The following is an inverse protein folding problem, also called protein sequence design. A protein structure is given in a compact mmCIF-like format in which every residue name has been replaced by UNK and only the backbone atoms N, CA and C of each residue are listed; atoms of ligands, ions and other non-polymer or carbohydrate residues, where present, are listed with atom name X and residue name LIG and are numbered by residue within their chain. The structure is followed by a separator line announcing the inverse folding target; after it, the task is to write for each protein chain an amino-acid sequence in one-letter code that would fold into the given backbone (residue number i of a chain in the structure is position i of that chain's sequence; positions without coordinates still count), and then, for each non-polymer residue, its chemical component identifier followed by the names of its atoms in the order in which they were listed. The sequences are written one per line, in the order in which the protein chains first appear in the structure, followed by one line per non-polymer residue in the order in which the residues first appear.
data_IF_470178360831
#
_entry.id   IF_470178360831
#
_cell.length_a   1.000
_cell.length_b   1.000
_cell.length_c   1.000
_cell.angle_alpha   90.00
_cell.angle_beta   90.00
_cell.angle_gamma   90.00
#
_symmetry.space_group_name_H-M   'P 1'
#
loop_
_entity.id
_entity.type
_entity.pdbx_description
1 polymer ?
#
# COMPACT_ATOMS: atom_id res chain seq x y z
N UNK A 1 -14.86 -21.73 45.13
CA UNK A 1 -14.04 -21.80 44.58
C UNK A 1 -13.35 -22.18 43.62
N UNK A 2 -13.67 -22.32 42.29
CA UNK A 2 -13.57 -22.82 40.86
C UNK A 2 -12.55 -22.15 40.27
N UNK A 3 -12.28 -23.73 40.06
CA UNK A 3 -11.47 -24.48 38.68
C UNK A 3 -12.09 -23.32 37.62
N UNK A 4 -10.72 -22.50 37.07
CA UNK A 4 -11.11 -21.51 36.23
C UNK A 4 -10.10 -21.33 35.75
N UNK A 5 -8.59 -21.73 36.18
CA UNK A 5 -7.42 -21.83 35.21
C UNK A 5 -6.79 -22.79 34.71
N UNK A 6 -7.38 -23.03 33.24
CA UNK A 6 -6.59 -23.60 32.30
C UNK A 6 -6.89 -23.30 31.08
N UNK A 7 -5.32 -23.69 30.30
CA UNK A 7 -5.41 -23.13 28.76
C UNK A 7 -5.39 -21.52 28.26
N UNK A 8 -4.52 -21.02 28.72
CA UNK A 8 -3.79 -20.34 27.65
C UNK A 8 -3.18 -21.31 27.31
N UNK A 9 -3.24 -22.29 26.11
CA UNK A 9 -2.49 -22.58 25.09
C UNK A 9 -1.81 -21.85 24.08
N UNK A 10 -0.71 -21.79 24.34
CA UNK A 10 0.29 -20.88 23.73
C UNK A 10 0.13 -21.23 22.37
N UNK A 11 -0.76 -20.68 21.61
CA UNK A 11 -0.36 -20.99 20.07
C UNK A 11 0.45 -20.77 19.19
N UNK A 12 1.26 -21.93 18.98
CA UNK A 12 2.92 -22.11 18.31
C UNK A 12 2.17 -21.39 17.15
N UNK A 13 3.09 -20.16 16.94
CA UNK A 13 2.69 -19.60 15.43
C UNK A 13 2.98 -21.32 14.08
N UNK A 14 2.19 -21.16 13.52
CA UNK A 14 2.30 -22.11 12.12
C UNK A 14 2.54 -21.30 11.71
N UNK A 15 4.15 -22.16 10.96
CA UNK A 15 4.57 -21.30 9.35
C UNK A 15 3.31 -21.28 8.64
N UNK A 16 3.53 -20.06 8.36
CA UNK A 16 2.86 -19.70 7.06
C UNK A 16 2.76 -20.66 5.75
N UNK A 17 1.51 -20.96 5.01
CA UNK A 17 1.70 -21.71 3.61
C UNK A 17 3.41 -21.19 3.04
N UNK A 18 3.71 -22.04 2.41
CA UNK A 18 4.70 -21.45 1.49
C UNK A 18 3.91 -21.10 0.19
N UNK A 19 4.39 -19.35 -0.17
CA UNK A 19 3.77 -18.80 -1.04
C UNK A 19 3.89 -19.78 -2.62
N UNK A 20 2.93 -19.21 -3.70
CA UNK A 20 3.35 -19.90 -5.02
C UNK A 20 4.32 -18.81 -5.65
N UNK A 21 4.43 -17.22 -5.06
CA UNK A 21 5.61 -16.85 -5.08
C UNK A 21 7.09 -16.89 -4.61
N UNK A 22 7.15 -17.91 -3.85
CA UNK A 22 8.50 -18.18 -4.22
C UNK A 22 9.07 -18.90 -5.01
N UNK A 23 8.13 -19.56 -5.87
CA UNK A 23 9.09 -20.23 -7.21
C UNK A 23 9.44 -19.24 -8.06
N UNK A 24 10.96 -19.14 -8.54
CA UNK A 24 11.05 -18.51 -9.42
C UNK A 24 10.80 -19.00 -11.03
N UNK A 25 10.98 -18.17 -11.82
CA UNK A 25 10.24 -18.06 -13.17
C UNK A 25 10.27 -19.41 -14.14
N UNK A 26 10.97 -20.68 -13.24
CA UNK A 26 11.41 -22.01 -14.19
C UNK A 26 10.71 -23.34 -12.73
N UNK A 27 10.28 -22.64 -11.90
CA UNK A 27 10.17 -23.49 -10.89
C UNK A 27 10.48 -24.02 -9.53
N UNK A 28 11.93 -23.12 -9.74
CA UNK A 28 12.97 -23.48 -8.83
C UNK A 28 12.56 -22.93 -7.17
N UNK A 29 11.99 -23.78 -6.18
CA UNK A 29 12.08 -23.43 -4.93
C UNK A 29 12.98 -22.79 -4.40
N UNK A 30 11.94 -21.72 -3.89
CA UNK A 30 12.82 -20.66 -2.75
C UNK A 30 13.71 -19.46 -3.08
N UNK A 31 13.87 -19.63 -5.06
CA UNK A 31 14.51 -18.67 -5.12
C UNK A 31 13.93 -18.27 -6.65
N UNK A 32 14.10 -16.83 -6.19
CA UNK A 32 13.11 -15.63 -7.34
C UNK A 32 14.55 -15.76 -8.61
N UNK A 33 15.71 -16.32 -8.69
CA UNK A 33 16.98 -16.34 -9.56
C UNK A 33 16.75 -17.95 -9.90
N UNK A 34 16.83 -17.41 -11.40
CA UNK A 34 17.00 -18.55 -12.51
C UNK A 34 18.74 -18.86 -12.76
N UNK A 35 19.52 -18.22 -12.47
CA UNK A 35 21.10 -17.72 -12.49
C UNK A 35 21.92 -18.92 -12.33
N UNK A 36 21.11 -20.00 -10.83
CA UNK A 36 21.61 -21.43 -10.67
C UNK A 36 22.53 -20.36 -9.28
N UNK A 37 22.57 -19.15 -8.39
CA UNK A 37 23.23 -18.88 -7.66
C UNK A 37 22.23 -19.15 -6.65
N UNK A 38 22.52 -20.46 -5.76
CA UNK A 38 21.62 -20.59 -5.19
C UNK A 38 21.32 -19.20 -3.16
N UNK A 39 22.62 -18.59 -3.67
CA UNK A 39 22.78 -17.67 -2.41
C UNK A 39 21.24 -15.96 -2.65
N UNK A 40 21.21 -16.44 -3.71
CA UNK A 40 20.08 -15.25 -4.01
C UNK A 40 18.43 -15.35 -3.33
N UNK A 41 18.33 -15.12 -1.99
CA UNK A 41 17.15 -15.50 -1.37
C UNK A 41 16.27 -14.56 -1.25
N UNK A 42 15.42 -14.06 -2.79
CA UNK A 42 14.24 -12.87 -2.79
C UNK A 42 13.76 -12.99 -1.53
N UNK A 43 13.85 -11.72 -0.50
CA UNK A 43 12.90 -11.95 0.38
C UNK A 43 11.67 -11.35 0.08
N UNK A 44 11.00 -12.21 -0.15
CA UNK A 44 9.26 -11.76 -0.32
C UNK A 44 8.86 -10.81 0.76
N UNK A 45 8.42 -9.68 0.56
CA UNK A 45 8.35 -8.74 1.19
C UNK A 45 7.04 -9.25 2.09
N UNK A 46 6.87 -9.20 3.24
CA UNK A 46 5.41 -10.13 3.25
C UNK A 46 4.13 -8.86 3.23
N UNK A 47 3.30 -9.29 2.42
CA UNK A 47 2.51 -8.54 1.78
C UNK A 47 1.57 -7.83 3.14
N UNK A 48 1.32 -8.47 3.83
CA UNK A 48 0.60 -7.92 5.37
C UNK A 48 1.53 -7.05 5.94
N UNK A 49 2.43 -6.42 5.66
CA UNK A 49 3.25 -5.31 6.03
C UNK A 49 3.37 -4.00 5.12
N UNK A 50 2.69 -4.31 3.82
CA UNK A 50 1.99 -3.40 2.84
C UNK A 50 0.87 -2.56 2.82
N UNK A 51 0.03 -3.17 3.94
CA UNK A 51 -1.02 -2.83 3.96
C UNK A 51 -1.61 -2.50 4.97
N UNK A 52 -0.78 -1.74 6.10
CA UNK A 52 -1.33 -1.45 7.96
C UNK A 52 -1.08 0.49 6.82
N UNK A 53 -2.04 0.82 7.24
CA UNK A 53 -2.12 2.28 7.25
C UNK A 53 -1.12 3.27 8.22
N UNK A 54 -0.23 4.07 7.67
CA UNK A 54 0.51 4.59 8.88
C UNK A 54 -0.46 5.60 9.80
N UNK A 55 -0.08 5.69 11.20
CA UNK A 55 -0.61 6.53 12.14
C UNK A 55 -0.41 7.95 11.69
N UNK A 56 -1.49 8.95 12.19
CA UNK A 56 -1.10 10.04 12.01
C UNK A 56 0.23 10.68 13.54
N UNK A 57 0.80 11.44 13.34
CA UNK A 57 0.99 12.45 12.47
C UNK A 57 1.94 11.79 11.31
N UNK A 58 1.57 12.01 9.81
CA UNK A 58 2.39 11.90 8.51
C UNK A 58 3.86 12.46 8.27
N UNK A 59 3.55 13.75 9.34
CA UNK A 59 4.32 14.46 8.89
C UNK A 59 4.71 15.45 7.64
N UNK A 60 5.57 16.47 7.16
CA UNK A 60 6.32 17.28 6.55
C UNK A 60 4.57 17.78 5.99
N UNK A 61 4.31 17.90 4.47
CA UNK A 61 3.24 18.42 3.78
C UNK A 61 2.28 17.27 3.96
N UNK A 62 2.30 16.33 4.12
CA UNK A 62 1.25 14.77 4.30
C UNK A 62 -0.08 14.91 4.63
N UNK A 63 0.62 15.97 6.18
CA UNK A 63 -0.98 15.98 6.94
C UNK A 63 -1.71 16.99 6.26
N UNK A 64 -1.44 18.00 5.48
CA UNK A 64 -2.28 19.14 4.98
C UNK A 64 -2.72 18.46 3.66
N UNK A 65 -1.88 17.75 2.84
CA UNK A 65 -2.61 17.24 1.93
C UNK A 65 -3.55 15.92 2.24
N UNK A 66 -3.70 15.78 3.04
CA UNK A 66 -4.84 14.48 3.59
C UNK A 66 -5.50 14.94 3.88
N UNK A 67 -5.36 16.28 4.84
CA UNK A 67 -6.85 16.69 5.34
C UNK A 67 -7.61 17.41 4.69
N UNK A 68 -6.83 18.25 3.44
CA UNK A 68 -7.43 18.82 2.29
C UNK A 68 -8.19 18.21 1.61
N UNK A 69 -7.94 16.85 1.44
CA UNK A 69 -8.54 15.60 0.67
C UNK A 69 -9.89 15.21 1.56
N UNK A 70 -9.43 14.86 2.43
CA UNK A 70 -10.61 14.33 3.82
C UNK A 70 -11.88 15.23 3.74
N UNK A 71 -11.21 16.65 3.73
CA UNK A 71 -12.40 17.48 3.97
C UNK A 71 -13.21 17.89 2.66
N UNK A 72 -12.86 17.92 1.60
CA UNK A 72 -13.25 18.26 0.16
C UNK A 72 -14.10 16.86 -0.40
N UNK A 73 -13.76 15.70 0.27
CA UNK A 73 -14.35 14.26 0.04
C UNK A 73 -14.35 13.51 0.96
N UNK A 74 -15.00 13.09 2.02
CA UNK A 74 -15.45 12.86 2.87
C UNK A 74 -15.65 11.23 2.64
N UNK A 75 -14.62 10.05 3.33
CA UNK A 75 -15.42 9.15 3.34
C UNK A 75 -14.42 8.31 1.95
N UNK A 76 -14.10 9.19 0.84
CA UNK A 76 -13.45 8.99 -0.35
C UNK A 76 -12.29 8.07 -0.17
N UNK A 77 -11.35 8.78 1.49
CA UNK A 77 -10.39 7.63 1.40
C UNK A 77 -10.45 6.49 2.85
N UNK A 78 -9.78 5.49 2.32
CA UNK A 78 -9.95 4.36 2.68
C UNK A 78 -8.48 3.98 3.90
N UNK A 79 -7.66 4.40 3.09
CA UNK A 79 -5.99 4.18 4.03
C UNK A 79 -5.20 5.47 3.75
N UNK A 80 -4.27 5.89 4.35
CA UNK A 80 -2.99 6.42 3.94
C UNK A 80 -1.67 5.33 4.24
N UNK A 81 -0.76 5.84 3.46
CA UNK A 81 0.53 4.83 3.93
C UNK A 81 1.89 6.34 3.13
N UNK A 82 2.39 6.18 4.18
CA UNK A 82 3.97 6.88 4.28
C UNK A 82 4.95 6.26 4.27
N UNK A 83 5.57 5.92 3.52
CA UNK A 83 6.85 4.70 3.14
C UNK A 83 8.01 6.13 1.90
N UNK A 84 8.88 5.80 3.12
CA UNK A 84 10.19 5.92 2.51
C UNK A 84 10.17 7.69 1.66
N UNK A 85 9.39 8.54 2.69
CA UNK A 85 8.78 10.14 1.92
C UNK A 85 8.36 10.24 0.76
N UNK A 86 7.38 8.89 0.72
CA UNK A 86 6.25 9.40 -0.60
C UNK A 86 4.82 8.53 -0.03
N UNK A 87 4.39 9.79 -0.30
CA UNK A 87 2.69 9.70 0.39
C UNK A 87 1.75 8.62 -0.17
N UNK A 88 0.71 7.71 -0.34
CA UNK A 88 0.32 7.26 -1.07
C UNK A 88 -1.14 6.89 -0.68
N UNK A 89 -2.15 7.15 -0.98
CA UNK A 89 -3.80 7.10 -0.54
C UNK A 89 -4.34 6.59 -1.25
N UNK A 90 -4.89 5.29 -0.26
CA UNK A 90 -5.99 4.60 -1.33
C UNK A 90 -6.93 4.99 -0.80
N UNK A 91 -8.18 5.40 -1.81
CA UNK A 91 -9.19 5.59 -2.58
C UNK A 91 -10.36 4.78 -2.83
N UNK A 92 -11.74 5.17 -2.17
CA UNK A 92 -12.60 4.28 -2.97
C UNK A 92 -12.68 4.15 -4.66
N UNK A 93 -12.62 3.29 -5.02
CA UNK A 93 -12.69 3.54 -6.64
C UNK A 93 -13.85 4.02 -7.48
N UNK A 94 -15.07 4.17 -6.81
CA UNK A 94 -16.01 4.86 -7.16
C UNK A 94 -16.47 6.34 -7.20
N UNK A 95 -14.68 6.76 -5.92
CA UNK A 95 -14.56 8.51 -6.17
C UNK A 95 -13.27 8.72 -6.74
N UNK A 96 -12.97 8.36 -7.20
CA UNK A 96 -11.14 8.18 -7.76
C UNK A 96 -11.48 9.80 -8.60
N UNK A 97 -12.35 10.04 -9.04
CA UNK A 97 -12.87 10.97 -10.21
C UNK A 97 -12.62 12.59 -9.30
N UNK A 98 -13.48 12.71 -8.33
CA UNK A 98 -13.75 13.20 -7.10
C UNK A 98 -12.43 13.62 -6.76
N UNK A 99 -11.32 12.23 -6.07
CA UNK A 99 -10.45 13.33 -5.56
C UNK A 99 -9.66 13.86 -6.44
N UNK A 100 -9.16 12.80 -7.47
CA UNK A 100 -8.50 13.81 -8.43
C UNK A 100 -8.43 15.08 -9.01
N UNK A 101 -9.98 15.21 -9.35
CA UNK A 101 -10.60 17.19 -9.57
C UNK A 101 -10.04 18.01 -7.91
N UNK A 102 -10.21 17.07 -7.36
CA UNK A 102 -9.92 18.05 -6.30
C UNK A 102 -8.00 18.18 -5.81
N UNK A 103 -7.09 17.15 -6.19
CA UNK A 103 -6.29 17.00 -6.15
C UNK A 103 -5.29 18.46 -7.65
N UNK A 104 -6.32 17.82 -8.25
CA UNK A 104 -5.51 19.23 -9.39
C UNK A 104 -6.24 20.74 -9.56
N UNK A 105 -7.63 21.01 -8.87
CA UNK A 105 -8.15 21.99 -8.81
C UNK A 105 -8.07 22.92 -7.29
N UNK A 106 -7.72 21.71 -6.54
CA UNK A 106 -7.16 22.83 -5.08
C UNK A 106 -5.73 23.63 -4.94
N UNK A 107 -5.56 25.02 -4.88
CA UNK A 107 -4.79 25.91 -4.83
C UNK A 107 -3.86 25.26 -4.31
N UNK A 108 -4.26 24.67 -2.70
CA UNK A 108 -2.92 24.32 -2.16
C UNK A 108 -2.31 23.25 -2.35
N UNK A 109 -3.04 22.17 -3.18
CA UNK A 109 -2.78 21.08 -3.72
C UNK A 109 -2.03 20.49 -5.04
N UNK A 110 -2.77 21.38 -6.35
CA UNK A 110 -1.56 21.47 -7.51
C UNK A 110 -1.43 20.17 -8.05
N UNK A 111 -2.14 19.19 -7.85
CA UNK A 111 -1.35 17.95 -8.34
C UNK A 111 -1.29 17.81 -10.16
N UNK A 112 -0.86 18.66 -10.76
CA UNK A 112 -1.36 19.18 -12.57
C UNK A 112 -1.28 17.77 -13.32
N UNK A 113 0.14 16.82 -12.79
CA UNK A 113 0.26 16.46 -13.64
C UNK A 113 0.28 14.64 -13.13
N UNK A 114 -0.31 13.77 -13.96
CA UNK A 114 -0.35 12.63 -13.94
C UNK A 114 0.62 11.80 -14.73
N UNK A 115 1.58 11.57 -13.94
CA UNK A 115 2.81 10.68 -14.55
C UNK A 115 2.31 9.57 -15.36
N UNK A 116 1.36 8.79 -14.87
CA UNK A 116 1.37 7.47 -15.72
C UNK A 116 -0.18 6.94 -14.57
N UNK A 117 -0.37 5.08 -15.38
CA UNK A 117 -1.40 4.54 -14.72
C UNK A 117 -0.60 3.35 -14.73
N UNK A 118 -0.31 2.55 -13.49
CA UNK A 118 0.21 1.48 -13.27
C UNK A 118 -0.71 0.51 -12.76
N UNK A 119 -0.85 -1.13 -13.62
CA UNK A 119 -1.28 -2.28 -13.03
C UNK A 119 -0.74 -2.75 -11.79
N UNK A 120 -0.87 -3.22 -10.64
CA UNK A 120 -0.26 -3.85 -9.78
C UNK A 120 -1.04 -4.99 -9.58
N UNK A 121 -0.47 -6.48 -9.50
CA UNK A 121 -1.36 -7.33 -9.07
C UNK A 121 -0.62 -8.02 -7.55
N UNK A 122 -1.56 -8.07 -6.78
CA UNK A 122 -1.16 -8.74 -5.34
C UNK A 122 -2.11 -10.12 -5.08
N UNK A 123 -1.66 -10.65 -5.47
CA UNK A 123 -2.70 -12.32 -5.58
C UNK A 123 -2.67 -12.59 -4.16
N UNK A 124 -2.30 -12.08 -3.53
CA UNK A 124 -2.39 -13.12 -1.48
C UNK A 124 -3.75 -12.03 -1.05
N UNK A 125 -3.66 -10.81 -1.42
CA UNK A 125 -5.31 -9.62 -1.43
C UNK A 125 -6.71 -9.99 -2.04
N UNK A 126 -7.30 -11.20 -1.36
CA UNK A 126 -8.51 -12.02 -2.12
C UNK A 126 -9.39 -10.58 -2.41
N UNK A 127 -10.05 -10.39 -3.53
CA UNK A 127 -11.03 -9.92 -4.11
C UNK A 127 -10.60 -8.63 -4.27
N UNK A 128 -8.94 -7.87 -4.08
CA UNK A 128 -8.48 -6.80 -4.39
C UNK A 128 -7.09 -6.84 -5.34
N UNK A 129 -6.83 -8.21 -5.86
CA UNK A 129 -5.57 -8.53 -6.29
C UNK A 129 -5.43 -7.40 -7.79
N UNK A 130 -5.83 -6.65 -8.16
CA UNK A 130 -5.76 -5.91 -9.04
C UNK A 130 -5.70 -4.26 -8.26
N UNK A 131 -4.87 -3.98 -8.67
CA UNK A 131 -4.76 -2.24 -8.13
C UNK A 131 -4.31 -1.55 -9.26
N UNK A 132 -5.05 -0.51 -9.14
CA UNK A 132 -4.17 0.38 -10.44
C UNK A 132 -3.54 1.70 -9.86
N UNK A 133 -2.37 1.89 -9.90
CA UNK A 133 -1.58 2.63 -9.19
C UNK A 133 -1.29 4.18 -10.35
N UNK A 134 -1.47 5.31 -9.71
CA UNK A 134 -1.91 6.89 -10.33
C UNK A 134 -0.84 7.63 -9.18
N UNK A 135 0.07 7.56 -9.87
CA UNK A 135 1.30 8.44 -9.83
C UNK A 135 1.51 9.97 -9.79
N UNK A 136 0.89 11.10 -9.48
CA UNK A 136 0.52 12.16 -9.59
C UNK A 136 1.95 13.51 -8.93
N UNK A 137 2.46 14.49 -9.57
CA UNK A 137 3.40 15.59 -9.45
C UNK A 137 2.59 16.94 -8.85
N UNK A 138 3.04 17.61 -8.66
CA UNK A 138 2.90 19.00 -8.52
C UNK A 138 4.01 19.47 -8.89
N UNK A 139 4.18 19.92 -9.71
CA UNK A 139 5.11 20.94 -10.47
C UNK A 139 5.10 22.25 -9.49
N UNK A 140 3.94 22.85 -9.36
CA UNK A 140 3.88 24.10 -7.98
C UNK A 140 4.49 24.55 -7.18
N UNK A 141 4.11 23.02 -6.46
CA UNK A 141 4.57 22.54 -4.81
C UNK A 141 5.90 22.14 -4.91
N UNK A 142 6.46 21.28 -6.48
CA UNK A 142 7.67 20.48 -6.10
C UNK A 142 7.11 18.78 -5.36
N UNK A 143 5.89 18.34 -5.37
CA UNK A 143 5.35 16.86 -4.64
C UNK A 143 5.49 16.04 -5.21
N UNK A 144 4.89 15.01 -4.48
CA UNK A 144 4.76 13.61 -5.22
C UNK A 144 3.70 12.77 -4.45
N UNK A 145 2.51 12.36 -4.76
CA UNK A 145 1.58 11.80 -4.11
C UNK A 145 1.42 10.47 -5.31
N UNK A 146 0.86 9.49 -4.89
CA UNK A 146 0.03 8.19 -5.34
C UNK A 146 -1.08 7.87 -4.77
N UNK A 147 -1.82 7.79 -5.67
CA UNK A 147 -3.25 6.72 -5.57
C UNK A 147 -3.38 5.44 -6.25
#
# INVERSE_FOLDING_TARGET
MSENEAQLEEATPQPLPAHPSERGAFGAHGSGDTSGFSGLVRRVANPANLVVGTPRPYGSYFDAVVDTLESANAGAIEKVVVDRDELTVFVVRERLLDVVRTLRDDETLRFEMCLGVNGVHYPDEAGRERQAVYPFFSITHNRRLRI
#
